data_IF_867309595905
#
_entry.id   IF_867309595905
#
_cell.length_a   1.000
_cell.length_b   1.000
_cell.length_c   1.000
_cell.angle_alpha   90.00
_cell.angle_beta   90.00
_cell.angle_gamma   90.00
#
_symmetry.space_group_name_H-M   'P 1'
#
loop_
_entity.id
_entity.type
_entity.pdbx_description
1 polymer ?
#
# COMPACT_ATOMS: atom_id res chain seq x y z
N UNK A 1 10.02 3.96 -5.97
CA UNK A 1 9.15 5.15 -4.62
C UNK A 1 8.18 5.67 -5.32
N UNK A 2 7.98 5.73 -6.69
CA UNK A 2 6.92 6.82 -6.87
C UNK A 2 5.60 6.13 -7.15
N UNK A 3 5.89 4.87 -7.74
CA UNK A 3 4.90 3.59 -8.16
C UNK A 3 4.35 2.91 -6.67
N UNK A 4 5.09 3.63 -5.56
CA UNK A 4 4.79 2.73 -4.57
C UNK A 4 3.71 4.08 -3.73
N UNK A 5 2.75 3.00 -3.27
CA UNK A 5 1.44 3.31 -2.59
C UNK A 5 1.20 5.22 -1.80
N UNK A 6 1.86 5.45 -1.00
CA UNK A 6 2.04 6.37 -0.07
C UNK A 6 2.40 7.59 -0.76
N UNK A 7 2.78 7.33 -2.01
CA UNK A 7 3.14 8.10 -3.12
C UNK A 7 2.28 8.51 -3.78
N UNK A 8 1.68 7.62 -4.60
CA UNK A 8 1.18 7.54 -5.81
C UNK A 8 -0.43 8.59 -5.17
N UNK A 9 -0.80 7.99 -3.95
CA UNK A 9 -1.97 8.69 -3.39
C UNK A 9 -1.63 10.25 -3.44
N UNK A 10 -1.04 10.93 -3.29
CA UNK A 10 -0.42 12.66 -3.23
C UNK A 10 -0.27 13.03 -4.32
N UNK A 11 -0.11 12.14 -5.88
CA UNK A 11 0.06 12.87 -7.20
C UNK A 11 -1.29 13.31 -7.58
N UNK A 12 -1.48 14.33 -8.19
CA UNK A 12 -2.31 15.11 -8.68
C UNK A 12 -2.36 14.76 -10.35
N UNK A 13 -3.63 14.39 -10.59
CA UNK A 13 -3.29 13.96 -12.55
C UNK A 13 -2.37 12.95 -12.70
N UNK A 14 -2.25 12.68 -14.46
CA UNK A 14 -1.60 11.81 -15.15
C UNK A 14 -0.74 12.37 -15.68
N UNK A 15 -0.28 13.70 -15.77
CA UNK A 15 0.82 14.05 -16.51
C UNK A 15 2.30 14.21 -15.70
N UNK A 16 1.85 14.62 -14.70
CA UNK A 16 3.18 15.09 -13.52
C UNK A 16 3.57 14.32 -12.38
N UNK A 17 3.83 13.30 -13.12
CA UNK A 17 4.26 12.38 -11.23
C UNK A 17 5.06 12.55 -10.10
N UNK A 18 6.08 14.30 -10.43
CA UNK A 18 6.54 14.23 -9.42
C UNK A 18 6.06 15.50 -8.67
N UNK A 19 4.41 15.91 -9.28
CA UNK A 19 3.78 16.76 -8.20
C UNK A 19 3.68 16.22 -6.60
N UNK A 20 3.67 14.72 -6.28
CA UNK A 20 3.51 14.48 -4.91
C UNK A 20 4.36 14.92 -4.19
N UNK A 21 5.87 15.33 -4.73
CA UNK A 21 6.53 15.73 -3.56
C UNK A 21 5.70 17.41 -2.96
N UNK A 22 5.44 18.15 -3.86
CA UNK A 22 4.42 19.41 -3.31
C UNK A 22 3.40 19.24 -2.63
N UNK A 23 2.79 18.21 -3.75
CA UNK A 23 1.18 18.52 -3.16
C UNK A 23 0.57 17.43 -1.93
N UNK A 24 1.69 16.51 -1.52
CA UNK A 24 1.25 15.21 -0.58
C UNK A 24 2.09 16.08 1.17
N UNK A 25 1.03 16.59 1.54
CA UNK A 25 1.49 17.20 2.58
C UNK A 25 2.31 16.30 3.80
N UNK A 26 2.19 15.08 4.01
CA UNK A 26 2.81 14.39 4.35
C UNK A 26 4.24 13.91 3.99
N UNK A 27 4.26 14.32 3.09
CA UNK A 27 5.45 13.97 2.38
C UNK A 27 7.17 13.88 3.22
N UNK A 28 7.18 15.14 4.13
CA UNK A 28 8.07 15.45 4.93
C UNK A 28 8.78 14.11 5.85
N UNK A 29 7.44 13.44 6.21
CA UNK A 29 7.41 11.90 7.63
C UNK A 29 7.65 11.15 6.42
N UNK A 30 6.86 10.92 5.54
CA UNK A 30 7.86 9.57 4.43
C UNK A 30 9.06 9.80 3.98
N UNK A 31 9.33 10.80 3.77
CA UNK A 31 11.27 10.84 3.77
C UNK A 31 11.82 10.89 4.84
N UNK A 32 11.26 11.72 5.90
CA UNK A 32 11.90 10.94 7.04
C UNK A 32 12.54 9.26 7.49
N UNK A 33 10.97 9.05 7.82
CA UNK A 33 11.08 7.36 7.72
C UNK A 33 11.91 6.33 7.13
N UNK A 34 12.12 7.11 5.71
CA UNK A 34 13.04 6.33 4.33
C UNK A 34 14.33 6.68 4.36
N UNK A 35 14.57 7.62 5.59
CA UNK A 35 16.51 8.04 5.93
C UNK A 35 16.95 8.79 4.85
N UNK A 36 15.93 9.60 4.23
CA UNK A 36 16.21 10.57 3.12
C UNK A 36 16.33 12.28 3.90
N UNK A 37 17.59 12.18 3.78
CA UNK A 37 18.47 13.25 3.87
C UNK A 37 18.69 14.41 2.98
N UNK A 38 18.88 13.65 1.85
CA UNK A 38 18.68 15.07 0.38
C UNK A 38 18.51 14.46 -0.55
N UNK A 39 18.00 15.44 -1.05
CA UNK A 39 16.91 15.37 -2.44
C UNK A 39 18.27 16.04 -3.37
N UNK A 40 18.23 15.35 -4.51
CA UNK A 40 18.73 15.96 -6.05
C UNK A 40 17.54 16.24 -6.64
N UNK A 41 17.88 17.22 -7.40
CA UNK A 41 16.82 17.70 -8.33
C UNK A 41 17.45 18.65 -10.02
N UNK A 42 18.64 17.34 -10.24
CA UNK A 42 19.54 17.82 -11.23
C UNK A 42 18.44 18.81 -12.52
N UNK A 43 19.55 19.58 -13.29
CA UNK A 43 19.23 20.34 -14.33
C UNK A 43 18.23 19.07 -15.74
N UNK A 44 17.57 19.32 -16.58
CA UNK A 44 17.18 18.88 -17.71
C UNK A 44 18.54 18.43 -18.96
N UNK A 45 18.25 17.15 -19.33
CA UNK A 45 19.33 16.88 -20.11
C UNK A 45 19.69 18.25 -21.34
N UNK A 46 20.47 19.05 -21.31
CA UNK A 46 20.85 19.64 -22.73
C UNK A 46 20.88 19.31 -24.19
N UNK A 47 21.04 18.02 -24.09
CA UNK A 47 21.41 17.08 -24.90
C UNK A 47 20.01 16.83 -25.93
N UNK A 48 18.87 17.01 -24.85
CA UNK A 48 17.77 16.63 -25.05
C UNK A 48 17.60 17.28 -27.11
N UNK A 49 16.86 16.78 -28.07
CA UNK A 49 16.79 17.63 -29.16
C UNK A 49 15.16 18.19 -28.91
N UNK A 50 14.63 18.31 -27.71
CA UNK A 50 13.50 18.69 -27.64
C UNK A 50 13.03 19.03 -26.48
N UNK A 51 14.39 19.86 -25.83
CA UNK A 51 14.03 20.62 -24.84
C UNK A 51 13.52 21.98 -24.96
N UNK A 52 11.96 22.53 -24.86
CA UNK A 52 11.60 22.98 -24.89
C UNK A 52 11.99 24.52 -23.75
N UNK A 53 11.83 25.67 -23.82
CA UNK A 53 11.84 26.63 -22.96
C UNK A 53 10.81 26.48 -21.80
N UNK A 54 9.88 26.19 -22.05
CA UNK A 54 8.68 26.27 -20.99
C UNK A 54 9.51 24.74 -20.35
N UNK A 55 9.78 24.01 -20.61
CA UNK A 55 10.63 22.81 -19.75
C UNK A 55 11.73 23.47 -18.52
N UNK A 56 12.46 24.31 -19.46
CA UNK A 56 13.33 24.98 -18.41
C UNK A 56 12.86 25.80 -17.13
N UNK A 57 11.76 26.64 -17.85
CA UNK A 57 10.89 27.45 -16.76
C UNK A 57 9.84 27.06 -15.46
N UNK A 58 9.33 25.57 -16.20
CA UNK A 58 8.13 24.48 -15.03
C UNK A 58 10.14 24.11 -14.25
N UNK A 59 11.24 23.66 -14.97
CA UNK A 59 12.45 23.21 -13.43
C UNK A 59 12.65 24.46 -12.87
N UNK A 60 12.59 25.39 -13.04
CA UNK A 60 13.09 26.46 -11.80
C UNK A 60 12.10 26.52 -10.84
N UNK A 61 10.37 27.02 -11.63
CA UNK A 61 9.28 27.22 -10.76
C UNK A 61 9.16 25.89 -9.87
N UNK A 62 9.05 24.64 -10.40
CA UNK A 62 9.13 23.02 -9.64
C UNK A 62 10.69 23.31 -8.56
N UNK A 63 12.04 23.66 -8.93
CA UNK A 63 13.20 23.85 -7.77
C UNK A 63 12.39 24.97 -6.58
N UNK A 64 12.05 25.70 -7.35
CA UNK A 64 11.17 26.84 -6.04
C UNK A 64 10.53 26.44 -5.08
N UNK A 65 9.22 25.73 -5.50
CA UNK A 65 8.00 25.31 -4.86
C UNK A 65 8.90 24.31 -4.18
N UNK A 66 9.49 23.14 -4.65
CA UNK A 66 10.03 22.48 -3.61
C UNK A 66 10.95 23.10 -1.93
N UNK A 67 11.74 23.69 -2.46
CA UNK A 67 12.75 24.50 -2.05
C UNK A 67 11.75 25.06 -0.44
N UNK A 68 11.00 25.89 -0.58
CA UNK A 68 10.25 26.37 -0.20
C UNK A 68 9.14 25.83 1.07
N UNK A 69 8.85 23.86 0.80
CA UNK A 69 8.21 23.29 1.44
C UNK A 69 8.47 23.45 2.83
N UNK A 70 7.30 23.00 3.92
CA UNK A 70 7.80 23.00 5.50
C UNK A 70 9.06 22.14 5.68
N UNK A 71 9.10 20.59 5.36
CA UNK A 71 10.17 20.01 5.58
C UNK A 71 11.35 20.20 5.19
N UNK A 72 11.53 21.05 3.89
CA UNK A 72 13.12 21.30 3.77
C UNK A 72 13.66 22.36 4.61
N UNK A 73 14.69 22.16 4.67
CA UNK A 73 15.72 22.68 5.99
C UNK A 73 16.16 23.95 4.92
N UNK A 74 16.86 23.59 4.00
CA UNK A 74 17.86 24.35 3.15
C UNK A 74 18.51 23.72 1.97
N UNK A 75 18.51 24.55 0.62
CA UNK A 75 19.34 24.24 -1.00
C UNK A 75 20.49 24.75 -0.33
N UNK A 76 21.45 23.56 -0.67
CA UNK A 76 22.83 23.94 -0.40
C UNK A 76 23.69 24.39 -1.86
N UNK A 77 22.97 23.94 -2.79
CA UNK A 77 23.99 23.96 -4.69
C UNK A 77 22.76 24.33 -5.57
N UNK A 78 23.16 25.66 -6.11
CA UNK A 78 22.25 26.08 -6.86
C UNK A 78 22.47 24.99 -8.37
N UNK A 79 21.35 25.11 -9.21
CA UNK A 79 21.54 24.25 -10.32
C UNK A 79 23.35 24.54 -11.25
N UNK A 80 23.71 23.26 -12.06
CA UNK A 80 22.96 22.14 -12.59
C UNK A 80 22.19 21.31 -11.48
N UNK A 81 23.11 21.21 -10.48
CA UNK A 81 22.54 19.89 -9.31
C UNK A 81 22.31 20.72 -7.91
N UNK A 82 21.45 21.39 -7.62
CA UNK A 82 21.15 21.37 -6.46
C UNK A 82 20.23 20.54 -5.51
N UNK A 83 21.04 20.24 -4.61
CA UNK A 83 20.85 20.00 -3.14
C UNK A 83 19.96 20.16 -2.43
N UNK A 84 18.63 19.55 -2.08
CA UNK A 84 18.39 20.00 -0.79
C UNK A 84 18.39 19.17 0.59
N UNK A 85 18.47 19.90 1.42
CA UNK A 85 18.31 19.39 2.84
C UNK A 85 16.95 18.93 3.31
N UNK A 86 16.38 17.85 3.54
CA UNK A 86 15.30 17.52 4.81
C UNK A 86 15.59 18.21 6.21
N UNK A 87 14.71 18.39 6.81
CA UNK A 87 14.99 19.11 8.32
C UNK A 87 14.89 18.00 9.19
N UNK A 88 14.69 16.71 9.02
CA UNK A 88 14.09 15.18 9.46
C UNK A 88 14.74 14.20 8.83
N UNK A 89 15.46 13.30 9.11
CA UNK A 89 15.78 12.25 8.61
C UNK A 89 16.45 10.93 9.94
N UNK A 90 15.38 9.90 9.64
CA UNK A 90 15.62 8.78 10.47
C UNK A 90 16.96 8.05 9.77
N UNK A 91 17.60 6.99 10.98
CA UNK A 91 18.85 6.26 10.76
C UNK A 91 18.66 5.09 9.94
N UNK A 92 19.17 4.66 9.33
CA UNK A 92 18.68 3.18 8.26
C UNK A 92 17.70 2.01 9.63
N UNK A 93 18.44 2.43 10.68
CA UNK A 93 17.38 1.34 11.35
C UNK A 93 17.21 2.02 13.07
N UNK A 94 15.64 2.35 12.95
CA UNK A 94 15.02 3.04 13.90
C UNK A 94 14.42 2.16 14.96
N UNK A 95 13.65 2.59 15.84
CA UNK A 95 12.04 2.15 16.68
C UNK A 95 11.22 3.04 16.77
N UNK A 96 10.33 2.75 16.29
CA UNK A 96 8.96 3.20 16.72
C UNK A 96 8.14 2.59 17.95
N UNK A 97 7.58 3.53 18.73
CA UNK A 97 7.49 3.69 20.00
C UNK A 97 6.25 2.68 19.79
N UNK A 98 5.31 2.78 19.26
CA UNK A 98 4.12 2.35 18.98
C UNK A 98 4.18 1.77 17.26
N UNK A 99 2.55 0.62 17.53
CA UNK A 99 2.46 -0.16 16.35
C UNK A 99 0.57 0.34 16.02
N UNK A 100 0.66 0.35 14.90
CA UNK A 100 -1.57 0.87 14.52
C UNK A 100 -1.75 0.28 13.42
N UNK A 101 -2.94 -0.59 14.02
CA UNK A 101 -3.42 -1.41 12.54
C UNK A 101 -4.31 -0.79 11.63
N UNK A 102 -4.16 -0.35 11.01
CA UNK A 102 -5.33 0.40 10.13
C UNK A 102 -6.64 -1.07 9.21
N UNK A 103 -7.54 -0.41 9.12
CA UNK A 103 -8.64 -0.75 8.34
C UNK A 103 -9.19 0.48 7.62
N UNK A 104 -8.89 0.64 6.76
CA UNK A 104 -9.23 1.75 4.90
C UNK A 104 -8.26 2.15 4.43
N UNK A 105 -8.48 3.28 4.19
CA UNK A 105 -7.50 4.30 3.28
C UNK A 105 -6.46 5.02 3.62
N UNK A 106 -5.49 4.83 2.69
CA UNK A 106 -4.49 5.65 2.74
C UNK A 106 -4.34 7.28 3.02
N UNK A 107 -5.65 7.73 2.71
CA UNK A 107 -5.99 9.20 3.09
C UNK A 107 -6.02 9.23 4.70
N UNK A 108 -5.73 8.99 5.36
CA UNK A 108 -5.25 8.67 7.13
C UNK A 108 -4.56 9.45 7.37
N UNK A 109 -3.08 9.39 6.44
CA UNK A 109 -1.69 10.44 6.41
C UNK A 109 -2.27 11.83 6.59
N UNK A 110 -3.09 12.04 5.75
CA UNK A 110 -3.81 13.37 5.48
C UNK A 110 -4.45 14.19 6.86
N UNK A 111 -4.33 13.32 7.44
CA UNK A 111 -5.04 13.55 9.07
C UNK A 111 -4.66 13.11 10.32
N UNK A 112 -3.28 12.50 9.99
CA UNK A 112 -2.30 11.95 10.86
C UNK A 112 -1.08 13.43 11.25
N UNK A 113 -0.93 14.13 10.07
CA UNK A 113 -0.35 15.29 10.36
C UNK A 113 -0.88 16.42 11.41
N UNK A 114 -2.47 16.21 10.62
CA UNK A 114 -2.99 17.12 11.88
C UNK A 114 -2.88 16.93 12.95
N UNK A 115 -2.66 15.78 14.01
CA UNK A 115 -2.58 15.46 14.96
C UNK A 115 -1.00 16.46 16.03
N UNK A 116 -1.19 17.00 16.29
CA UNK A 116 0.05 18.22 16.92
C UNK A 116 1.13 17.50 17.60
N UNK A 117 2.21 17.24 16.60
CA UNK A 117 3.71 16.52 17.61
C UNK A 117 3.41 14.60 17.11
N UNK A 118 2.63 14.73 16.28
CA UNK A 118 2.97 13.40 15.55
C UNK A 118 3.87 13.04 14.57
N UNK A 119 4.64 12.07 14.88
CA UNK A 119 6.04 11.30 13.76
C UNK A 119 5.52 10.11 13.41
N UNK A 120 5.67 10.01 11.98
CA UNK A 120 5.39 8.40 11.31
C UNK A 120 7.04 7.71 12.41
N UNK A 121 7.87 8.25 12.63
CA UNK A 121 9.28 7.90 13.28
C UNK A 121 8.73 7.21 14.41
N UNK A 122 7.76 7.72 15.42
CA UNK A 122 7.34 7.06 16.53
C UNK A 122 6.45 6.34 16.72
N UNK A 123 5.24 6.20 15.47
CA UNK A 123 4.34 5.98 15.59
C UNK A 123 4.43 5.06 13.60
N UNK A 124 4.79 3.44 14.24
CA UNK A 124 4.47 2.20 12.66
C UNK A 124 3.06 2.50 12.78
N UNK A 125 2.59 2.57 11.46
CA UNK A 125 1.50 1.73 10.85
C UNK A 125 1.30 0.40 9.61
N UNK A 126 0.37 -0.27 9.96
CA UNK A 126 0.39 -1.01 8.92
C UNK A 126 -1.13 -1.01 8.51
N UNK A 127 -1.27 -0.78 7.15
CA UNK A 127 -2.47 -1.69 6.53
C UNK A 127 -2.84 -2.78 6.25
N UNK A 128 -3.95 -3.34 7.06
CA UNK A 128 -4.41 -4.34 7.13
C UNK A 128 -5.46 -5.09 5.87
N UNK A 129 -6.01 -3.96 4.65
CA UNK A 129 -6.31 -4.48 3.54
C UNK A 129 -5.26 -4.05 2.22
N UNK A 130 -3.79 -4.08 2.76
CA UNK A 130 -3.09 -4.64 1.57
C UNK A 130 -2.53 -5.77 1.73
N UNK A 131 -2.71 -6.93 2.23
CA UNK A 131 -2.39 -8.45 2.16
C UNK A 131 -3.31 -8.82 3.43
N UNK A 132 -4.45 -9.29 3.05
CA UNK A 132 -5.10 -9.91 4.14
C UNK A 132 -4.85 -11.06 4.56
N UNK A 133 -5.44 -11.82 5.78
CA UNK A 133 -5.17 -12.78 6.04
C UNK A 133 -3.81 -13.15 6.80
N UNK A 134 -2.71 -12.11 6.78
CA UNK A 134 -1.92 -11.94 7.84
C UNK A 134 -1.16 -11.43 9.10
N UNK A 135 -2.20 -10.95 10.65
CA UNK A 135 -1.55 -10.40 11.02
C UNK A 135 -2.17 -10.66 12.32
N UNK A 136 -2.97 -11.59 12.98
CA UNK A 136 -2.34 -12.21 13.91
C UNK A 136 -1.82 -11.48 15.56
N UNK A 137 -0.47 -11.19 15.09
CA UNK A 137 1.09 -10.81 15.95
C UNK A 137 0.92 -9.62 15.47
N UNK A 138 0.50 -8.76 14.50
CA UNK A 138 0.46 -7.38 14.69
C UNK A 138 -0.61 -7.28 15.50
N UNK A 139 -2.02 -7.37 15.19
CA UNK A 139 -3.03 -6.79 16.22
C UNK A 139 -2.92 -7.10 17.51
N UNK A 140 -2.55 -8.00 17.79
CA UNK A 140 -1.99 -8.33 19.26
C UNK A 140 -1.35 -7.39 19.94
N UNK A 141 0.06 -7.12 18.97
CA UNK A 141 1.16 -6.17 19.30
C UNK A 141 0.66 -4.31 18.95
N UNK A 142 -0.07 -4.15 18.43
CA UNK A 142 -1.02 -3.07 18.02
C UNK A 142 -1.53 -2.38 19.29
N UNK A 143 -0.94 -0.98 19.32
CA UNK A 143 -1.81 0.11 20.54
C UNK A 143 -3.18 0.35 20.45
N UNK A 144 -3.67 0.33 18.62
CA UNK A 144 -4.87 0.80 18.75
C UNK A 144 -5.47 -0.27 17.17
N UNK A 145 -6.74 -0.50 16.76
CA UNK A 145 -7.16 -0.99 16.00
C UNK A 145 -8.08 0.01 15.13
N UNK A 146 -7.43 0.99 14.09
CA UNK A 146 -8.22 2.26 13.89
C UNK A 146 -9.00 1.57 12.31
N UNK A 147 -10.26 1.78 12.49
CA UNK A 147 -11.21 1.71 11.21
C UNK A 147 -11.87 3.38 10.69
N UNK A 148 -11.18 3.41 9.48
CA UNK A 148 -11.20 4.84 9.19
C UNK A 148 -12.28 4.51 7.66
N UNK A 149 -13.72 4.99 7.93
CA UNK A 149 -14.75 4.83 7.20
C UNK A 149 -15.18 3.21 7.21
N UNK A 150 -14.37 2.50 8.16
CA UNK A 150 -14.91 1.13 8.08
C UNK A 150 -15.82 0.66 9.28
N UNK A 151 -16.32 -0.61 9.49
CA UNK A 151 -16.86 -1.08 10.17
C UNK A 151 -16.20 -2.65 10.55
N UNK A 152 -16.91 -2.79 11.78
CA UNK A 152 -16.08 -4.35 12.46
C UNK A 152 -15.64 -5.32 11.16
N UNK A 153 -16.65 -5.98 10.31
CA UNK A 153 -16.83 -6.81 9.55
C UNK A 153 -16.07 -6.40 8.99
N UNK A 154 -15.52 -4.98 8.32
CA UNK A 154 -14.39 -4.94 7.33
C UNK A 154 -13.39 -5.27 7.79
N UNK A 155 -13.00 -4.92 9.45
CA UNK A 155 -11.68 -5.55 10.08
C UNK A 155 -11.57 -7.46 10.15
N UNK A 156 -13.17 -7.81 10.24
CA UNK A 156 -13.19 -9.45 10.54
C UNK A 156 -12.84 -10.16 8.70
N UNK A 157 -13.09 -9.47 8.07
CA UNK A 157 -13.09 -10.07 6.46
C UNK A 157 -11.33 -9.34 6.20
N UNK A 158 -10.47 -8.23 6.53
CA UNK A 158 -9.13 -8.04 6.29
C UNK A 158 -8.27 -9.19 6.83
N UNK A 159 -8.85 -10.28 7.87
CA UNK A 159 -8.37 -11.30 8.83
C UNK A 159 -8.47 -12.45 7.85
N UNK A 160 -9.17 -12.45 7.33
CA UNK A 160 -9.78 -13.81 6.73
C UNK A 160 -8.44 -14.43 5.61
N UNK A 161 -8.09 -15.51 6.20
CA UNK A 161 -6.76 -15.87 4.88
C UNK A 161 -7.64 -16.55 3.86
N UNK A 162 -6.20 -15.53 3.15
CA UNK A 162 -5.96 -15.46 1.19
C UNK A 162 -6.47 -16.44 0.36
N UNK A 163 -6.63 -17.80 1.50
CA UNK A 163 -7.38 -19.26 0.56
C UNK A 163 -8.46 -19.35 0.54
N UNK A 164 -9.74 -18.09 1.00
CA UNK A 164 -10.34 -18.00 0.85
C UNK A 164 -11.01 -16.82 -0.55
N UNK A 165 -10.07 -16.02 -0.67
CA UNK A 165 -10.04 -14.91 -1.34
C UNK A 165 -10.05 -15.52 -2.86
N UNK A 166 -10.96 -15.04 -3.32
CA UNK A 166 -11.60 -14.83 -5.06
C UNK A 166 -11.33 -13.52 -5.10
N UNK A 167 -10.28 -13.07 -6.26
CA UNK A 167 -10.50 -11.73 -6.86
C UNK A 167 -10.98 -12.05 -8.26
N UNK A 168 -12.23 -11.36 -8.82
CA UNK A 168 -12.95 -11.30 -10.23
C UNK A 168 -11.49 -10.91 -11.18
N UNK A 169 -10.65 -10.07 -10.57
CA UNK A 169 -9.84 -9.04 -12.13
C UNK A 169 -9.12 -10.49 -12.23
N UNK A 170 -8.90 -11.27 -11.74
CA UNK A 170 -8.06 -12.65 -12.09
C UNK A 170 -8.60 -13.32 -13.18
N UNK A 171 -10.10 -13.24 -13.61
CA UNK A 171 -10.43 -14.05 -14.62
C UNK A 171 -10.86 -13.11 -15.99
N UNK A 172 -10.77 -11.91 -15.80
CA UNK A 172 -10.82 -10.65 -17.02
C UNK A 172 -9.78 -10.54 -17.57
N UNK A 173 -9.80 -9.46 -19.15
CA UNK A 173 -9.22 -8.89 -19.38
C UNK A 173 -8.89 -7.40 -19.26
N UNK A 174 -7.99 -6.41 -19.57
CA UNK A 174 -7.73 -4.96 -19.02
C UNK A 174 -8.98 -4.18 -20.52
N UNK A 175 -9.23 -5.00 -21.15
CA UNK A 175 -10.51 -4.46 -21.93
C UNK A 175 -12.04 -4.72 -22.15
N UNK A 176 -12.84 -4.68 -22.18
CA UNK A 176 -14.07 -5.04 -21.77
C UNK A 176 -14.08 -6.51 -22.43
N UNK A 177 -14.42 -7.84 -21.92
CA UNK A 177 -15.12 -8.64 -23.08
C UNK A 177 -16.38 -8.85 -23.33
N UNK A 178 -16.74 -10.06 -23.87
CA UNK A 178 -18.59 -10.46 -24.22
C UNK A 178 -19.08 -9.91 -23.08
N UNK A 179 -18.80 -10.34 -22.19
CA UNK A 179 -19.66 -10.26 -20.89
C UNK A 179 -19.60 -8.61 -20.00
N UNK A 180 -18.75 -7.43 -20.80
CA UNK A 180 -18.27 -5.96 -20.83
C UNK A 180 -18.15 -5.71 -19.56
N UNK A 181 -17.54 -7.02 -18.60
CA UNK A 181 -16.39 -6.42 -18.03
C UNK A 181 -15.42 -6.44 -17.80
N UNK A 182 -14.05 -5.76 -17.67
CA UNK A 182 -12.61 -5.42 -17.56
C UNK A 182 -12.07 -5.36 -16.03
N UNK A 183 -10.56 -5.24 -16.10
CA UNK A 183 -9.78 -5.16 -15.30
C UNK A 183 -8.76 -4.25 -15.18
N UNK A 184 -8.83 -3.61 -13.94
CA UNK A 184 -7.12 -3.23 -13.34
C UNK A 184 -6.45 -3.70 -12.33
N UNK A 185 -4.95 -3.84 -12.31
CA UNK A 185 -4.74 -4.37 -11.38
C UNK A 185 -3.79 -3.42 -10.21
N UNK A 186 -3.42 -4.18 -9.50
CA UNK A 186 -3.01 -3.23 -8.03
C UNK A 186 -2.23 -2.11 -8.46
N UNK A 187 -0.87 -2.32 -9.54
CA UNK A 187 0.18 -1.63 -9.87
C UNK A 187 -0.47 -0.38 -10.48
N UNK A 188 -2.19 -0.74 -10.87
CA UNK A 188 -2.40 0.75 -11.97
C UNK A 188 -2.77 1.49 -11.44
N UNK A 189 -2.96 1.92 -9.74
CA UNK A 189 -3.64 2.41 -8.87
C UNK A 189 -4.11 4.06 -9.58
N UNK A 190 -2.52 4.86 -9.96
CA UNK A 190 -2.77 6.11 -10.38
C UNK A 190 -3.40 6.12 -11.46
N UNK A 191 -3.32 5.05 -12.63
CA UNK A 191 -4.12 5.34 -14.13
C UNK A 191 -5.72 5.05 -13.53
N UNK A 192 -5.76 3.88 -12.61
CA UNK A 192 -7.61 3.62 -12.10
C UNK A 192 -8.20 4.86 -11.71
N UNK A 193 -7.40 6.09 -10.34
CA UNK A 193 -7.84 6.81 -9.85
C UNK A 193 -8.13 7.91 -10.94
N UNK A 194 -7.26 7.81 -12.00
CA UNK A 194 -7.17 9.24 -12.91
C UNK A 194 -8.54 8.79 -13.84
N UNK A 195 -8.85 7.57 -14.25
CA UNK A 195 -9.95 7.14 -15.02
C UNK A 195 -11.35 7.66 -14.07
N UNK A 196 -11.18 7.36 -12.93
CA UNK A 196 -12.41 7.60 -12.16
C UNK A 196 -12.78 9.21 -12.13
N UNK A 197 -11.70 9.50 -11.84
CA UNK A 197 -11.60 10.94 -11.22
C UNK A 197 -12.18 12.03 -12.77
N UNK A 198 -12.03 11.57 -13.98
CA UNK A 198 -11.94 12.12 -15.09
C UNK A 198 -13.36 11.82 -16.18
N UNK A 199 -13.67 10.51 -15.54
CA UNK A 199 -14.86 9.98 -15.93
C UNK A 199 -15.78 10.20 -15.10
N UNK A 200 -15.66 10.15 -14.42
CA UNK A 200 -16.98 10.12 -12.88
C UNK A 200 -16.88 10.78 -12.19
N UNK A 201 -16.18 11.63 -11.88
CA UNK A 201 -15.81 12.92 -11.12
C UNK A 201 -15.93 12.46 -9.33
N UNK A 202 -15.02 11.14 -9.28
CA UNK A 202 -14.99 10.33 -8.45
C UNK A 202 -13.55 10.29 -8.41
N UNK A 203 -12.87 10.01 -6.67
CA UNK A 203 -11.82 9.61 -6.21
C UNK A 203 -11.75 8.83 -5.43
N UNK A 204 -10.47 7.78 -5.98
CA UNK A 204 -10.42 5.81 -5.69
C UNK A 204 -9.09 6.65 -4.49
N UNK A 205 -9.42 5.43 -2.87
CA UNK A 205 -8.03 5.81 -2.18
C UNK A 205 -8.24 4.59 -1.51
N UNK A 206 -8.51 3.51 -2.16
CA UNK A 206 -9.15 2.26 -1.27
C UNK A 206 -8.45 1.28 -1.97
N UNK A 207 -7.58 0.54 -0.84
CA UNK A 207 -6.52 -0.84 -1.02
C UNK A 207 -7.85 -2.03 -2.08
N UNK A 208 -7.03 -2.80 -2.70
CA UNK A 208 -7.50 -4.27 -3.51
C UNK A 208 -7.26 -5.53 -2.82
N UNK A 209 -6.34 -5.28 -1.80
CA UNK A 209 -6.30 -6.47 -0.78
C UNK A 209 -4.93 -6.79 -1.93
N UNK A 210 -4.43 -6.67 -2.94
CA UNK A 210 -3.21 -7.19 -4.24
C UNK A 210 -3.89 -7.59 -5.21
N UNK A 211 -5.57 -7.84 -5.06
CA UNK A 211 -6.22 -8.44 -6.22
C UNK A 211 -6.59 -8.12 -7.17
N UNK A 212 -6.54 -6.62 -7.32
CA UNK A 212 -6.92 -6.08 -8.58
C UNK A 212 -8.36 -5.59 -8.59
N UNK A 213 -8.94 -5.01 -9.42
CA UNK A 213 -11.18 -4.75 -9.52
C UNK A 213 -11.52 -5.23 -10.64
N UNK A 214 -12.33 -5.65 -10.74
CA UNK A 214 -13.16 -5.97 -11.81
C UNK A 214 -14.23 -4.62 -11.95
N UNK A 215 -14.27 -4.47 -13.08
CA UNK A 215 -15.23 -3.13 -13.73
C UNK A 215 -16.23 -3.44 -14.66
N UNK A 216 -17.19 -2.99 -14.39
CA UNK A 216 -18.75 -3.41 -14.64
C UNK A 216 -19.48 -1.76 -15.25
N UNK A 217 -19.30 -1.30 -16.49
CA UNK A 217 -20.05 -0.48 -16.93
C UNK A 217 -21.78 -0.70 -17.14
N UNK A 218 -22.68 -0.20 -16.78
CA UNK A 218 -24.18 -0.45 -17.59
C UNK A 218 -24.17 -1.65 -16.23
N UNK A 219 -25.48 -2.36 -17.06
CA UNK A 219 -26.39 -3.32 -16.91
C UNK A 219 -25.23 -4.62 -17.32
N UNK A 220 -24.78 -4.97 -16.53
CA UNK A 220 -23.85 -6.01 -17.22
C UNK A 220 -24.05 -7.23 -16.34
N UNK A 221 -23.57 -8.26 -16.82
CA UNK A 221 -23.53 -9.70 -16.01
C UNK A 221 -22.20 -10.53 -16.22
N UNK A 222 -21.69 -10.98 -14.90
CA UNK A 222 -20.69 -11.37 -14.80
C UNK A 222 -20.67 -13.01 -14.39
N UNK A 223 -20.13 -14.11 -15.01
CA UNK A 223 -20.15 -14.90 -14.07
C UNK A 223 -18.22 -16.00 -13.70
N UNK A 224 -18.72 -15.43 -12.19
CA UNK A 224 -17.45 -15.91 -11.18
C UNK A 224 -17.37 -17.59 -11.11
N UNK A 225 -16.08 -18.35 -11.81
CA UNK A 225 -16.12 -20.03 -11.54
C UNK A 225 -14.56 -20.30 -10.62
N UNK A 226 -14.56 -20.55 -9.62
CA UNK A 226 -14.00 -20.98 -8.78
C UNK A 226 -14.21 -22.27 -7.45
N UNK A 227 -12.92 -22.95 -7.37
CA UNK A 227 -12.81 -24.08 -7.08
C UNK A 227 -12.91 -23.77 -5.43
N UNK A 228 -12.65 -22.56 -4.89
CA UNK A 228 -12.80 -22.24 -3.50
C UNK A 228 -14.20 -21.73 -3.67
N UNK A 229 -15.24 -21.52 -4.02
CA UNK A 229 -16.87 -21.44 -3.58
C UNK A 229 -17.12 -22.83 -3.46
N UNK A 230 -17.21 -23.37 -2.01
CA UNK A 230 -17.60 -24.73 -1.53
C UNK A 230 -19.18 -24.02 -0.78
N UNK A 231 -19.93 -25.29 -1.17
CA UNK A 231 -21.41 -25.53 -0.15
C UNK A 231 -21.47 -25.54 1.17
N UNK A 232 -22.19 -24.53 1.63
CA UNK A 232 -22.35 -24.37 2.76
C UNK A 232 -21.67 -23.28 3.89
N UNK A 233 -20.37 -22.75 2.90
CA UNK A 233 -19.80 -21.45 3.62
C UNK A 233 -21.21 -20.63 3.42
N UNK A 234 -20.08 -19.16 4.05
CA UNK A 234 -20.62 -18.02 3.90
C UNK A 234 -20.13 -17.67 2.74
N UNK A 235 -21.32 -16.57 1.85
CA UNK A 235 -20.40 -16.04 0.54
C UNK A 235 -20.77 -14.24 0.64
N UNK A 236 -19.60 -13.57 1.08
CA UNK A 236 -19.38 -12.15 0.88
C UNK A 236 -18.39 -11.72 -0.41
N UNK A 237 -18.84 -10.54 -0.67
CA UNK A 237 -18.96 -9.42 -1.67
C UNK A 237 -18.49 -8.65 -1.74
N UNK A 238 -16.87 -8.07 -1.84
CA UNK A 238 -16.35 -6.67 -1.63
C UNK A 238 -16.75 -5.79 -2.92
N UNK A 239 -17.82 -4.63 -2.73
CA UNK A 239 -18.47 -4.13 -3.91
C UNK A 239 -18.29 -2.45 -3.50
N UNK A 240 -17.65 -1.38 -4.52
CA UNK A 240 -17.68 0.10 -4.23
C UNK A 240 -18.71 0.59 -4.38
N UNK A 241 -19.20 1.51 -3.38
CA UNK A 241 -19.94 2.41 -2.62
C UNK A 241 -19.63 3.42 -3.45
N UNK A 242 -19.86 3.93 -4.30
CA UNK A 242 -20.15 5.11 -6.01
C UNK A 242 -21.18 6.20 -5.86
N UNK A 243 -21.05 7.19 -6.50
CA UNK A 243 -22.34 8.25 -6.32
C UNK A 243 -22.68 7.62 -8.01
N UNK A 244 -21.98 7.14 -8.61
CA UNK A 244 -22.50 6.73 -10.54
C UNK A 244 -22.92 5.29 -10.17
N UNK A 245 -22.86 4.41 -9.02
CA UNK A 245 -23.50 3.17 -9.07
C UNK A 245 -24.73 3.31 -9.08
N UNK A 246 -25.37 2.12 -8.72
CA UNK A 246 -26.99 1.28 -9.15
C UNK A 246 -27.37 0.52 -7.91
N UNK A 247 -26.33 -0.48 -8.16
CA UNK A 247 -26.22 -1.04 -7.45
C UNK A 247 -25.97 -3.20 -8.23
N UNK A 248 -25.83 -4.12 -6.85
CA UNK A 248 -25.32 -5.58 -7.28
C UNK A 248 -26.18 -6.08 -7.47
N UNK A 249 -26.59 -7.39 -7.97
CA UNK A 249 -27.01 -8.29 -7.49
C UNK A 249 -26.08 -9.61 -7.66
N UNK A 250 -26.35 -10.32 -6.63
CA UNK A 250 -25.10 -11.67 -6.46
C UNK A 250 -26.36 -12.78 -6.41
N UNK A 251 -26.27 -13.87 -7.18
CA UNK A 251 -27.54 -14.93 -7.87
C UNK A 251 -26.09 -16.30 -7.29
N UNK A 252 -26.81 -17.03 -6.25
CA UNK A 252 -25.74 -18.44 -5.81
C UNK A 252 -26.74 -19.39 -5.51
N UNK A 253 -26.78 -20.38 -6.48
CA UNK A 253 -27.76 -21.44 -6.68
C UNK A 253 -29.15 -21.00 -6.42
N UNK A 254 -29.62 -20.06 -7.37
CA UNK A 254 -31.17 -19.62 -7.64
C UNK A 254 -31.48 -18.61 -6.34
N UNK A 255 -30.64 -18.47 -5.41
CA UNK A 255 -30.73 -17.49 -4.62
C UNK A 255 -30.30 -16.43 -4.75
N UNK A 256 -30.61 -15.22 -4.49
CA UNK A 256 -30.25 -13.82 -5.38
C UNK A 256 -30.76 -12.95 -4.40
N UNK A 257 -29.58 -12.23 -3.85
CA UNK A 257 -29.01 -11.05 -2.65
C UNK A 257 -28.74 -9.49 -3.49
N UNK A 258 -28.97 -8.96 -3.16
CA UNK A 258 -29.22 -7.23 -3.68
C UNK A 258 -28.58 -6.34 -2.70
N UNK A 259 -28.00 -5.78 -3.12
CA UNK A 259 -27.14 -4.24 -2.42
C UNK A 259 -26.71 -2.83 -3.39
N UNK A 260 -27.37 -2.10 -3.01
CA UNK A 260 -27.03 -1.06 -3.37
C UNK A 260 -26.06 -0.25 -3.62
N UNK A 261 -25.48 0.72 -4.55
CA UNK A 261 -24.15 0.93 -4.88
C UNK A 261 -23.95 2.50 -4.88
N UNK A 262 -25.04 3.10 -4.75
CA UNK A 262 -24.73 4.58 -4.78
C UNK A 262 -25.63 5.24 -3.38
N UNK A 263 -24.69 4.62 -2.76
CA UNK A 263 -24.99 5.15 -0.91
C UNK A 263 -23.86 6.44 -0.89
N UNK A 264 -24.67 7.66 -0.72
CA UNK A 264 -23.93 8.98 -0.44
C UNK A 264 -22.79 8.45 0.30
N UNK A 265 -21.59 8.59 0.19
CA UNK A 265 -20.72 9.20 0.55
C UNK A 265 -20.73 10.47 1.05
N UNK A 266 -20.92 11.00 2.20
CA UNK A 266 -21.77 12.45 2.34
C UNK A 266 -20.52 13.89 2.08
N UNK A 267 -19.52 13.32 1.88
CA UNK A 267 -18.09 13.74 1.97
C UNK A 267 -17.65 14.53 0.54
N UNK A 268 -17.16 15.29 0.29
CA UNK A 268 -16.33 15.65 -0.62
C UNK A 268 -15.30 15.45 -0.69
N UNK A 269 -13.84 15.18 -1.79
CA UNK A 269 -12.40 14.76 -1.36
C UNK A 269 -11.99 16.55 -2.48
N UNK A 270 -11.54 17.17 -1.48
CA UNK A 270 -10.76 18.47 -1.93
C UNK A 270 -9.14 17.86 -2.38
N UNK A 271 -9.19 17.84 -3.97
CA UNK A 271 -7.86 17.65 -4.06
C UNK A 271 -7.20 19.01 -4.40
N UNK A 272 -6.21 19.51 -4.98
CA UNK A 272 -5.45 20.96 -4.72
C UNK A 272 -4.15 20.75 -5.24
N UNK A 273 -4.25 21.32 -6.49
CA UNK A 273 -2.67 21.76 -7.36
C UNK A 273 -2.41 22.94 -7.32
N UNK A 274 -1.73 23.13 -6.24
CA UNK A 274 -0.58 24.08 -5.92
C UNK A 274 -0.14 25.04 -7.10
N UNK A 275 -0.57 26.54 -7.08
CA UNK A 275 0.12 27.44 -8.30
C UNK A 275 1.09 28.06 -7.83
N UNK A 276 1.93 29.10 -8.34
CA UNK A 276 2.60 29.24 -8.44
C UNK A 276 2.97 30.91 -8.80
N UNK A 277 3.53 31.43 -7.98
CA UNK A 277 3.50 33.63 -7.67
C UNK A 277 2.00 33.62 -8.48
N UNK A 278 1.97 34.19 -9.42
CA UNK A 278 0.64 34.87 -10.76
C UNK A 278 -0.05 33.51 -11.01
N UNK A 279 0.11 32.87 -11.01
CA UNK A 279 -0.84 31.25 -11.37
C UNK A 279 -1.48 30.89 -10.53
N UNK A 280 -2.94 31.17 -10.01
CA UNK A 280 -3.43 30.44 -9.10
C UNK A 280 -3.40 29.09 -8.82
N UNK A 281 -3.49 28.46 -7.92
CA UNK A 281 -4.00 26.88 -7.35
C UNK A 281 -5.26 26.69 -8.01
N UNK A 282 -5.05 25.33 -8.43
CA UNK A 282 -6.68 24.71 -9.06
C UNK A 282 -6.82 24.23 -7.61
N UNK A 283 -8.34 23.61 -7.56
CA UNK A 283 -9.05 23.04 -7.16
C UNK A 283 -10.01 22.27 -7.34
N UNK A 284 -10.08 20.94 -7.14
CA UNK A 284 -11.12 19.73 -7.72
C UNK A 284 -11.72 19.03 -6.48
N UNK A 285 -13.08 18.74 -6.99
CA UNK A 285 -14.07 18.92 -5.83
C UNK A 285 -14.90 17.00 -6.47
N UNK A 286 -14.53 16.03 -6.01
CA UNK A 286 -14.61 14.52 -6.28
C UNK A 286 -15.80 13.94 -5.33
N UNK A 287 -17.01 12.79 -5.51
CA UNK A 287 -17.06 12.60 -4.67
C UNK A 287 -16.61 11.52 -4.20
N UNK A 288 -16.40 11.23 -2.80
CA UNK A 288 -15.71 9.65 -2.37
C UNK A 288 -16.59 8.61 -2.83
N UNK A 289 -15.57 8.01 -2.70
CA UNK A 289 -15.95 6.24 -2.75
C UNK A 289 -15.27 5.53 -2.23
N UNK A 290 -15.88 3.91 -1.55
CA UNK A 290 -15.25 3.33 -0.28
C UNK A 290 -16.05 1.80 -0.79
N UNK A 291 -15.32 0.97 -0.34
CA UNK A 291 -15.83 -0.43 -0.16
C UNK A 291 -16.24 -0.75 1.21
N UNK A 292 -17.48 -1.57 0.89
CA UNK A 292 -18.31 -2.28 2.14
C UNK A 292 -18.45 -3.50 1.64
N UNK A 293 -18.29 -4.58 2.46
CA UNK A 293 -18.60 -6.34 2.05
C UNK A 293 -20.43 -6.09 2.18
N UNK A 294 -20.72 -7.16 0.97
CA UNK A 294 -22.35 -7.52 1.31
C UNK A 294 -22.35 -9.20 1.48
N UNK A 295 -23.03 -9.25 2.26
CA UNK A 295 -23.84 -10.48 2.64
C UNK A 295 -24.67 -10.88 1.93
N UNK A 296 -24.06 -12.11 0.30
CA UNK A 296 -24.39 -12.99 -0.36
C UNK A 296 -25.26 -14.10 0.15
N UNK A 297 -25.59 -14.70 1.36
CA UNK A 297 -25.74 -15.52 2.18
C UNK A 297 -25.21 -17.16 2.01
N UNK A 298 -25.36 -18.35 2.29
CA UNK A 298 -24.86 -19.52 2.20
C UNK A 298 -24.65 -19.95 0.71
N UNK A 299 -23.44 -20.43 0.62
CA UNK A 299 -23.40 -21.08 -0.73
C UNK A 299 -23.97 -22.31 -1.20
N UNK A 300 -25.32 -22.25 -2.01
CA UNK A 300 -25.96 -23.53 -2.72
C UNK A 300 -25.65 -24.45 -3.31
N UNK A 301 -24.76 -24.21 -4.24
CA UNK A 301 -23.73 -24.65 -5.07
C UNK A 301 -22.32 -24.69 -5.26
N UNK A 302 -21.55 -25.53 -5.18
CA UNK A 302 -19.88 -25.45 -5.96
C UNK A 302 -19.60 -25.15 -6.75
N UNK A 303 -18.56 -24.09 -6.92
CA UNK A 303 -18.10 -23.81 -8.02
C UNK A 303 -18.50 -22.59 -8.96
N UNK A 304 -19.64 -21.71 -8.55
CA UNK A 304 -20.47 -21.01 -9.51
C UNK A 304 -21.05 -20.00 -8.48
N UNK A 305 -20.69 -18.33 -9.15
CA UNK A 305 -21.62 -17.44 -8.80
C UNK A 305 -21.75 -16.04 -10.05
N UNK A 306 -23.23 -16.04 -10.31
CA UNK A 306 -23.28 -14.88 -11.01
C UNK A 306 -23.42 -13.40 -10.18
N UNK A 307 -22.83 -12.49 -10.82
CA UNK A 307 -23.03 -11.26 -10.36
C UNK A 307 -24.01 -10.25 -11.33
N UNK A 308 -24.47 -9.55 -11.38
CA UNK A 308 -25.55 -8.62 -12.23
C UNK A 308 -25.42 -7.09 -11.46
N UNK A 309 -24.50 -6.14 -11.76
CA UNK A 309 -24.55 -5.30 -12.54
C UNK A 309 -25.98 -4.03 -12.48
N UNK A 310 -26.11 -2.88 -11.47
CA UNK A 310 -26.86 -2.20 -12.33
C UNK A 310 -26.30 -0.71 -12.01
N UNK A 311 -26.49 0.62 -12.80
CA UNK A 311 -26.27 1.80 -12.88
C UNK A 311 -24.70 1.74 -13.52
N UNK A 312 -24.33 2.89 -13.65
CA UNK A 312 -23.42 3.08 -14.59
C UNK A 312 -22.04 2.91 -14.08
N UNK A 313 -21.51 2.56 -13.10
CA UNK A 313 -20.06 2.29 -12.46
C UNK A 313 -20.13 1.36 -11.78
N UNK A 314 -20.17 -0.14 -11.66
CA UNK A 314 -19.87 -0.97 -10.98
C UNK A 314 -18.85 -1.83 -10.41
N UNK A 315 -18.32 -2.09 -9.61
CA UNK A 315 -16.64 -2.20 -8.76
C UNK A 315 -16.70 -3.61 -8.02
N UNK A 316 -16.00 -4.55 -8.39
CA UNK A 316 -16.21 -5.27 -7.69
C UNK A 316 -14.66 -5.53 -7.05
N UNK A 317 -14.13 -6.22 -6.10
CA UNK A 317 -12.66 -6.10 -6.00
C UNK A 317 -12.92 -7.86 -5.25
N UNK A 318 -13.15 -7.91 -4.35
CA UNK A 318 -13.28 -9.26 -3.88
C UNK A 318 -14.86 -10.16 -3.55
N UNK A 319 -14.24 -11.59 -3.35
CA UNK A 319 -15.26 -12.27 -3.44
C UNK A 319 -14.92 -13.47 -1.97
N UNK A 320 -15.45 -13.67 -0.95
CA UNK A 320 -14.74 -14.66 0.06
C UNK A 320 -16.52 -15.87 0.17
N UNK A 321 -15.64 -16.82 0.21
CA UNK A 321 -16.29 -17.81 0.12
C UNK A 321 -15.75 -18.66 1.52
N UNK A 322 -16.19 -18.28 2.60
CA UNK A 322 -15.50 -19.38 3.82
C UNK A 322 -16.56 -20.07 4.80
N UNK A 323 -15.53 -20.64 5.16
CA UNK A 323 -17.21 -21.34 7.41
C UNK A 323 -17.02 -20.54 7.82
N UNK A 324 -18.07 -20.42 8.55
CA UNK A 324 -19.07 -19.59 9.63
C UNK A 324 -17.72 -19.85 10.98
N UNK A 325 -17.02 -21.28 11.08
CA UNK A 325 -16.71 -21.41 12.13
C UNK A 325 -15.22 -20.74 12.10
N UNK A 326 -14.37 -20.51 10.51
CA UNK A 326 -13.64 -19.56 10.35
C UNK A 326 -13.76 -18.04 11.06
N UNK A 327 -14.61 -17.85 10.44
CA UNK A 327 -15.46 -16.38 10.86
C UNK A 327 -15.78 -16.01 12.29
N UNK A 328 -16.16 -17.34 12.65
CA UNK A 328 -15.85 -17.14 14.52
C UNK A 328 -14.94 -17.35 15.13
N UNK A 329 -13.82 -18.14 14.90
CA UNK A 329 -12.68 -17.73 15.51
C UNK A 329 -12.01 -16.78 15.28
N UNK A 330 -11.74 -15.84 14.20
CA UNK A 330 -11.68 -14.61 13.38
C UNK A 330 -12.09 -13.38 14.48
N UNK A 331 -13.63 -13.53 14.00
CA UNK A 331 -14.48 -12.49 15.29
C UNK A 331 -13.80 -12.14 16.83
N UNK A 332 -13.34 -13.88 17.29
CA UNK A 332 -13.12 -14.35 18.89
C UNK A 332 -11.88 -13.92 18.72
N UNK A 333 -10.82 -13.69 18.35
CA UNK A 333 -9.37 -12.95 18.38
C UNK A 333 -9.03 -11.98 18.23
N UNK A 334 -9.88 -10.87 17.89
CA UNK A 334 -10.35 -9.61 17.75
C UNK A 334 -9.59 -9.09 19.18
N UNK A 335 -9.14 -8.05 19.40
CA UNK A 335 -9.06 -7.12 20.80
C UNK A 335 -10.06 -6.33 20.83
N UNK A 336 -11.42 -6.13 21.09
CA UNK A 336 -12.51 -5.41 20.98
C UNK A 336 -11.73 -4.01 21.41
N UNK A 337 -11.28 -4.13 22.59
CA UNK A 337 -10.75 -3.29 23.58
C UNK A 337 -10.07 -1.96 23.36
N UNK A 338 -9.13 -2.73 22.10
CA UNK A 338 -8.57 -1.61 21.19
C UNK A 338 -8.86 -0.95 19.75
N UNK A 339 -10.46 -1.31 19.35
CA UNK A 339 -11.20 -0.84 18.17
C UNK A 339 -11.41 0.86 18.59
N UNK A 340 -10.83 1.42 17.62
CA UNK A 340 -11.06 2.73 17.64
C UNK A 340 -11.83 3.31 15.87
N UNK A 341 -12.96 3.70 16.02
CA UNK A 341 -13.81 4.10 15.12
C UNK A 341 -13.36 5.75 14.29
N UNK A 342 -12.65 6.11 13.54
CA UNK A 342 -11.53 7.42 13.58
C UNK A 342 -12.70 8.01 13.07
N UNK A 343 -13.50 7.64 12.28
CA UNK A 343 -14.72 9.33 11.44
C UNK A 343 -15.71 9.99 13.26
N UNK A 344 -16.11 8.57 14.32
CA UNK A 344 -16.25 8.60 15.11
C UNK A 344 -15.57 9.68 16.09
N UNK A 345 -14.64 9.76 16.22
CA UNK A 345 -13.64 10.13 16.97
C UNK A 345 -13.59 11.50 16.79
N UNK A 346 -13.68 13.01 17.92
CA UNK A 346 -13.27 14.39 18.08
C UNK A 346 -11.95 14.12 17.42
N UNK A 347 -11.74 16.23 17.46
CA UNK A 347 -10.27 15.98 17.21
C UNK A 347 -9.47 15.74 18.43
N UNK A 348 -9.58 16.02 19.99
CA UNK A 348 -8.98 15.69 20.93
C UNK A 348 -8.86 14.21 21.27
N UNK A 349 -10.37 13.14 20.93
CA UNK A 349 -9.67 12.03 21.27
C UNK A 349 -9.18 11.53 20.30
N UNK A 350 -8.64 11.69 19.04
CA UNK A 350 -8.06 11.60 18.10
C UNK A 350 -6.38 11.75 18.40
N UNK A 351 -5.96 13.17 18.89
CA UNK A 351 -4.98 13.35 19.43
C UNK A 351 -4.17 12.44 20.79
N UNK A 352 -5.38 11.81 21.60
CA UNK A 352 -4.96 10.90 22.63
C UNK A 352 -5.12 9.55 21.65
N UNK A 353 -5.37 9.21 20.75
CA UNK A 353 -4.96 8.29 20.64
C UNK A 353 -3.54 7.72 20.13
N UNK A 354 -2.46 8.83 19.84
CA UNK A 354 -1.31 9.02 19.59
C UNK A 354 -0.57 9.62 21.11
N UNK A 355 -0.73 9.65 22.04
CA UNK A 355 -0.06 10.12 23.21
C UNK A 355 0.84 8.93 23.42
N UNK A 356 1.72 9.55 23.44
CA UNK A 356 3.28 9.33 24.18
C UNK A 356 2.99 8.43 25.68
N UNK A 357 3.31 6.76 25.29
CA UNK A 357 3.58 6.93 27.00
C UNK A 357 4.81 7.51 27.82
N UNK A 358 4.56 7.61 28.84
CA UNK A 358 5.92 8.51 29.71
C UNK A 358 6.86 7.20 29.97
N UNK A 359 7.11 6.54 29.63
CA UNK A 359 8.23 5.30 29.55
C UNK A 359 9.22 6.05 28.67
N UNK A 360 10.73 5.75 29.45
CA UNK A 360 11.80 6.38 28.62
C UNK A 360 12.18 5.74 26.93
N UNK A 361 12.50 6.18 26.48
CA UNK A 361 12.73 5.20 25.23
C UNK A 361 13.51 4.34 24.88
N UNK A 362 13.43 3.51 24.15
CA UNK A 362 14.17 2.24 24.33
C UNK A 362 15.45 2.77 23.17
N UNK A 363 16.39 2.24 23.51
CA UNK A 363 17.64 2.49 22.44
C UNK A 363 17.99 1.42 21.45
N UNK A 364 18.00 2.16 20.57
CA UNK A 364 19.00 0.35 19.15
C UNK A 364 20.90 1.37 19.06
N UNK A 365 21.35 -0.02 19.10
CA UNK A 365 22.74 0.37 18.19
C UNK A 365 22.90 -1.06 17.36
N UNK A 366 23.32 -0.56 16.00
CA UNK A 366 23.61 -1.79 14.71
C UNK A 366 24.97 -1.39 14.24
N UNK A 367 25.65 -2.86 14.05
CA UNK A 367 26.62 -2.87 13.00
C UNK A 367 26.60 -3.78 11.23
N UNK A 368 26.55 -3.00 10.25
CA UNK A 368 26.41 -3.63 9.10
C UNK A 368 27.48 -4.33 8.90
N UNK A 369 27.56 -6.22 8.71
CA UNK A 369 28.23 -7.17 8.81
C UNK A 369 28.34 -7.18 7.17
N UNK A 370 27.38 -6.95 6.49
CA UNK A 370 27.13 -7.31 4.95
C UNK A 370 26.25 -6.19 4.39
N UNK A 371 26.25 -6.03 3.29
CA UNK A 371 24.87 -5.64 2.65
C UNK A 371 23.25 -5.89 2.82
N UNK A 372 23.57 -7.65 3.38
CA UNK A 372 22.26 -8.27 3.71
C UNK A 372 22.26 -8.61 4.96
N UNK A 373 23.27 -8.63 5.93
CA UNK A 373 23.43 -8.95 6.80
C UNK A 373 23.73 -7.17 8.17
N UNK A 374 23.00 -7.64 9.55
CA UNK A 374 22.93 -6.53 10.49
C UNK A 374 22.74 -7.18 11.76
N UNK A 375 23.37 -6.88 12.47
CA UNK A 375 23.65 -7.33 13.98
C UNK A 375 22.65 -5.90 14.61
N UNK A 376 22.37 -6.29 15.34
CA UNK A 376 20.95 -5.32 16.22
C UNK A 376 20.84 -5.09 17.42
N UNK A 377 21.18 -4.14 18.26
CA UNK A 377 21.00 -4.57 19.91
C UNK A 377 19.95 -3.28 19.97
N UNK A 378 19.19 -4.04 20.86
CA UNK A 378 18.06 -3.31 21.19
C UNK A 378 17.40 -3.36 23.19
N UNK A 379 17.69 -2.20 23.73
CA UNK A 379 18.18 -1.79 24.97
C UNK A 379 16.41 -0.91 25.71
N UNK A 380 15.67 -1.62 26.74
CA UNK A 380 14.96 -0.49 27.13
C UNK A 380 13.00 -1.28 26.97
N UNK A 381 13.24 -2.22 26.22
CA UNK A 381 11.88 -2.23 26.23
C UNK A 381 10.70 -2.80 27.00
N UNK A 382 10.02 -1.70 27.15
CA UNK A 382 9.23 -2.03 28.15
C UNK A 382 7.61 -2.71 27.79
N UNK A 383 7.39 -2.45 26.22
CA UNK A 383 6.20 -2.54 25.70
C UNK A 383 6.81 -3.14 24.23
N UNK A 384 5.84 -3.63 23.63
CA UNK A 384 6.05 -4.13 21.95
C UNK A 384 6.57 -2.61 21.30
N UNK A 385 7.46 -2.54 20.59
CA UNK A 385 8.17 -1.75 19.51
C UNK A 385 8.56 -2.17 18.52
N UNK A 386 8.20 -1.38 17.41
CA UNK A 386 8.67 -1.62 15.76
C UNK A 386 9.79 -1.64 15.55
N UNK A 387 10.92 -2.56 15.42
CA UNK A 387 12.18 -2.44 14.46
C UNK A 387 11.99 -1.62 12.63
N UNK A 388 12.29 -0.56 12.77
CA UNK A 388 11.72 -0.15 11.43
C UNK A 388 12.93 -0.14 10.45
N UNK A 389 13.12 -0.65 9.47
CA UNK A 389 14.43 -0.89 8.61
C UNK A 389 14.47 0.30 7.00
N UNK A 390 14.77 0.98 7.03
CA UNK A 390 14.66 2.19 5.72
C UNK A 390 14.90 1.83 4.33
N UNK A 391 14.14 0.61 4.33
CA UNK A 391 14.91 0.13 2.97
C UNK A 391 13.37 -0.61 2.64
N UNK A 392 12.89 -0.61 0.49
CA UNK A 392 11.97 -0.54 0.57
C UNK A 392 11.58 -2.24 0.99
N UNK A 393 10.50 -2.55 1.35
CA UNK A 393 9.62 -3.30 1.65
C UNK A 393 9.90 -4.80 0.90
N UNK A 394 10.40 -5.52 1.57
CA UNK A 394 10.74 -7.02 1.03
C UNK A 394 10.54 -8.13 1.80
N UNK A 395 9.60 -9.35 2.19
CA UNK A 395 8.76 -10.19 3.04
C UNK A 395 10.11 -11.50 2.98
N UNK A 396 11.19 -11.15 2.26
CA UNK A 396 12.11 -12.09 2.33
C UNK A 396 13.74 -11.65 3.54
N UNK A 397 13.55 -10.25 3.81
CA UNK A 397 14.19 -9.53 4.89
C UNK A 397 13.70 -10.45 6.56
N UNK A 398 14.39 -11.01 7.31
CA UNK A 398 13.81 -11.58 8.88
C UNK A 398 15.17 -10.99 9.67
N UNK A 399 14.19 -10.77 10.85
CA UNK A 399 14.57 -10.63 12.12
C UNK A 399 14.78 -11.64 13.27
N UNK A 400 16.05 -12.74 13.43
CA UNK A 400 16.10 -13.77 14.03
C UNK A 400 15.26 -14.87 13.27
N UNK A 401 14.92 -14.72 12.14
CA UNK A 401 13.88 -16.32 11.19
C UNK A 401 12.68 -15.61 11.38
N UNK A 402 11.69 -14.55 12.01
CA UNK A 402 10.84 -14.31 11.88
C UNK A 402 11.07 -13.02 10.29
N UNK A 403 9.43 -13.16 9.37
CA UNK A 403 9.28 -12.16 8.76
C UNK A 403 9.17 -10.52 8.85
N UNK A 404 9.54 -10.22 7.65
CA UNK A 404 8.99 -8.49 7.76
C UNK A 404 7.81 -8.66 7.53
N UNK A 405 6.96 -7.02 8.37
CA UNK A 405 6.15 -6.81 7.56
C UNK A 405 5.70 -5.43 7.16
N UNK A 406 5.13 -4.63 5.75
CA UNK A 406 4.95 -3.56 5.37
C UNK A 406 4.35 -3.03 6.34
N UNK A 407 5.51 -1.76 6.81
CA UNK A 407 5.20 -0.37 7.48
C UNK A 407 4.70 0.78 6.79
N UNK A 408 4.04 1.32 7.07
CA UNK A 408 3.80 2.66 6.10
C UNK A 408 3.48 2.37 4.45
N UNK A 409 3.10 1.28 4.09
CA UNK A 409 3.11 1.04 2.85
C UNK A 409 4.27 1.09 2.05
N UNK A 410 5.57 0.71 2.92
CA UNK A 410 6.71 1.24 1.94
C UNK A 410 7.81 0.78 2.61
N UNK A 411 8.15 0.06 3.97
CA UNK A 411 9.27 -0.06 4.22
C UNK A 411 9.03 -1.22 5.43
N UNK A 412 10.56 -2.05 5.53
CA UNK A 412 10.25 -2.81 6.29
C UNK A 412 10.16 -2.97 7.83
N UNK A 413 9.05 -3.36 8.31
CA UNK A 413 8.92 -3.83 10.00
C UNK A 413 8.60 -4.78 11.04
N UNK A 414 9.42 -4.99 12.04
CA UNK A 414 9.40 -6.15 12.72
C UNK A 414 9.54 -5.65 14.26
N UNK A 415 8.30 -6.47 14.65
CA UNK A 415 8.01 -6.36 16.42
C UNK A 415 8.80 -7.00 17.48
N UNK A 416 9.11 -6.20 18.02
CA UNK A 416 10.18 -6.48 19.04
C UNK A 416 9.61 -6.28 20.68
N UNK A 417 9.64 -7.50 21.13
CA UNK A 417 8.92 -7.76 22.22
C UNK A 417 9.46 -7.48 23.71
N UNK A 418 10.67 -7.81 23.69
CA UNK A 418 12.25 -7.94 25.12
C UNK A 418 13.50 -6.92 24.25
N UNK A 419 14.14 -6.76 25.39
CA UNK A 419 15.65 -6.49 25.10
C UNK A 419 16.15 -7.31 24.43
N UNK A 420 17.56 -7.30 23.69
CA UNK A 420 18.45 -8.45 22.83
C UNK A 420 19.21 -7.87 22.06
N UNK A 421 19.99 -8.98 21.44
CA UNK A 421 20.66 -9.16 20.19
C UNK A 421 19.64 -9.95 19.40
N UNK A 422 19.87 -8.91 17.89
CA UNK A 422 19.24 -9.70 16.74
C UNK A 422 19.76 -9.87 16.08
N UNK A 423 19.74 -11.08 14.58
CA UNK A 423 20.44 -10.76 13.33
C UNK A 423 19.23 -10.22 12.88
N UNK A 424 19.33 -9.19 11.68
CA UNK A 424 18.42 -8.71 10.46
C UNK A 424 19.45 -9.31 9.06
N UNK A 425 18.83 -10.23 8.45
CA UNK A 425 19.40 -11.18 7.42
C UNK A 425 18.09 -10.89 6.42
N UNK A 426 18.65 -10.90 5.35
CA UNK A 426 17.84 -11.47 4.37
C UNK A 426 18.35 -12.68 3.37
N UNK A 427 17.20 -13.45 3.63
CA UNK A 427 17.04 -14.78 3.24
C UNK A 427 17.67 -15.38 2.28
N UNK A 428 17.33 -14.96 0.90
CA UNK A 428 18.01 -15.25 -0.51
C UNK A 428 19.41 -15.79 -0.55
N UNK A 429 20.37 -14.89 0.42
CA UNK A 429 21.24 -14.32 0.26
C UNK A 429 22.17 -15.52 0.76
N UNK A 430 21.82 -17.08 0.99
CA UNK A 430 22.50 -18.20 1.45
C UNK A 430 22.42 -19.06 0.51
N UNK A 431 22.21 -18.52 -0.66
CA UNK A 431 21.79 -19.42 -2.27
C UNK A 431 22.29 -18.45 -3.22
N UNK A 432 23.05 -17.70 -2.57
CA UNK A 432 23.97 -17.00 -3.84
C UNK A 432 25.80 -17.44 -4.04
N UNK A 433 26.15 -17.57 -2.91
CA UNK A 433 27.02 -18.55 -3.04
C UNK A 433 26.78 -19.61 -3.80
N UNK A 434 26.31 -20.97 -3.30
CA UNK A 434 25.97 -22.15 -4.52
C UNK A 434 25.74 -21.87 -5.72
N UNK A 435 24.89 -20.90 -6.00
CA UNK A 435 25.03 -20.55 -7.43
C UNK A 435 25.49 -19.68 -8.22
N UNK A 436 26.85 -19.19 -7.77
CA UNK A 436 27.87 -18.55 -8.44
C UNK A 436 28.96 -19.68 -8.63
N UNK A 437 29.17 -20.66 -7.78
CA UNK A 437 30.01 -22.09 -7.36
C UNK A 437 29.51 -23.04 -9.08
N UNK A 438 28.02 -23.23 -9.18
CA UNK A 438 27.13 -23.70 -10.40
C UNK A 438 27.44 -22.66 -11.77
N UNK A 439 27.42 -21.87 -11.23
CA UNK A 439 28.04 -20.98 -12.91
C UNK A 439 29.08 -21.22 -13.12
N UNK A 440 29.97 -20.66 -12.27
CA UNK A 440 31.85 -20.95 -12.30
C UNK A 440 32.42 -22.27 -13.08
N UNK A 441 31.18 -23.37 -12.50
CA UNK A 441 31.86 -24.88 -12.85
C UNK A 441 31.27 -25.10 -14.21
N UNK A 442 29.85 -24.59 -14.76
CA UNK A 442 29.17 -24.94 -15.92
C UNK A 442 30.21 -23.68 -17.19
N UNK A 443 30.14 -22.82 -16.52
CA UNK A 443 31.29 -21.83 -17.51
C UNK A 443 32.34 -22.49 -17.84
N UNK A 444 33.14 -23.24 -16.86
CA UNK A 444 34.74 -24.00 -17.09
C UNK A 444 34.74 -25.12 -18.30
N UNK A 445 33.47 -25.60 -17.96
CA UNK A 445 33.20 -26.96 -18.86
C UNK A 445 32.78 -26.48 -20.08
N UNK A 446 32.01 -25.13 -20.31
CA UNK A 446 31.33 -24.46 -21.72
C UNK A 446 32.67 -24.11 -22.62
N UNK A 447 33.62 -23.69 -21.49
CA UNK A 447 35.31 -23.14 -22.16
C UNK A 447 35.68 -24.51 -22.09
N UNK A 448 36.37 -25.21 -21.86
CA UNK A 448 37.00 -26.82 -21.55
C UNK A 448 36.62 -27.05 -22.75
N UNK A 449 35.48 -27.48 -22.99
CA UNK A 449 34.59 -28.30 -24.57
C UNK A 449 34.76 -27.36 -25.47
N UNK A 450 35.07 -25.87 -25.45
CA UNK A 450 35.03 -24.83 -26.54
C UNK A 450 36.55 -25.00 -27.29
N UNK A 451 37.19 -25.36 -26.18
CA UNK A 451 38.83 -25.51 -26.76
C UNK A 451 38.97 -26.72 -27.04
N UNK A 452 38.61 -27.45 -26.18
CA UNK A 452 39.13 -28.86 -27.17
C UNK A 452 38.60 -29.48 -28.57
N UNK A 453 36.81 -28.98 -28.76
CA UNK A 453 36.58 -28.71 -29.84
C UNK A 453 37.07 -28.01 -30.88
N UNK A 454 37.55 -27.19 -30.56
CA UNK A 454 38.84 -26.30 -31.32
C UNK A 454 39.95 -26.90 -32.25
N UNK A 455 40.42 -27.30 -30.91
CA UNK A 455 41.50 -28.16 -31.60
C UNK A 455 41.74 -29.01 -32.22
N UNK A 456 40.54 -30.12 -32.44
CA UNK A 456 40.12 -31.05 -33.05
C UNK A 456 39.72 -30.63 -34.20
N UNK A 457 40.93 -30.55 -35.37
CA UNK A 457 40.24 -30.26 -36.70
C UNK A 457 39.27 -31.22 -37.40
N UNK A 458 38.03 -30.84 -37.48
CA UNK A 458 37.24 -31.46 -37.91
C UNK A 458 38.40 -32.11 -40.06
N UNK A 459 38.74 -33.06 -39.99
CA UNK A 459 38.62 -33.22 -41.13
C UNK A 459 38.22 -34.07 -41.68
N UNK A 460 37.24 -32.91 -42.69
CA UNK A 460 36.37 -33.10 -43.86
C UNK A 460 37.44 -33.84 -44.91
#
# INVERSE_FOLDING_TARGET
MISKRPFEIAIVGSYEQLNFIREGKFMGELFDISGIKYISYPYPDIRREDLKKDNIDYYYQFLDQITSLPWIDKKITDPPVPLLVTKKSSDHLFLANSLFYIVGSDNIYNDLIKIPGFELRNNAVVFGEENPGNTDNLLKNSKAIILVDKNLFDLTASLIPDKYYIFPAAQLDFDPNESGWWKRETSDFLSWRVFLQEKYDLDYQEFDYGGGVAVGEGNRELVIISDKIKKGDRLFVRVLNNAKGGGVEIINGGEKSTAMTNGQCFNKIKITLSGYKDIPGQEFLYDCTSYFWMDAGEVKENGKVTIKSMGNLNVINAIVSVPENILSEISNSIPKDKIVLWNKLSQSQKENTFQIDNYPDPTIDFTRLSPTHYKVNVIGVKKPVVLAFSENFDSLWKLNGEHSTEIYSLINGFVVNKDGVYELIYDPQKYVIPGLIISAVTLFMLVSFYVISKKSPVNI
#
